data_IF_235176136293
#
_entry.id   IF_235176136293
#
_cell.length_a   1.000
_cell.length_b   1.000
_cell.length_c   1.000
_cell.angle_alpha   90.00
_cell.angle_beta   90.00
_cell.angle_gamma   90.00
#
_symmetry.space_group_name_H-M   'P 1'
#
loop_
_entity.id
_entity.type
_entity.pdbx_description
1 polymer ?
#
# COMPACT_ATOMS: atom_id res chain seq x y z
N UNK A 1 27.29 15.39 -3.26
CA UNK A 1 27.42 14.33 -3.85
C UNK A 1 25.96 13.95 -3.71
N UNK A 2 25.24 12.97 -4.39
CA UNK A 2 23.95 12.59 -4.66
C UNK A 2 24.05 10.39 -4.43
N UNK A 3 23.18 10.62 -3.22
CA UNK A 3 22.93 9.28 -2.42
C UNK A 3 21.43 8.84 -2.91
N UNK A 4 21.68 7.58 -2.97
CA UNK A 4 20.14 6.75 -2.91
C UNK A 4 20.40 5.91 -1.83
N UNK A 5 19.56 5.91 -0.85
CA UNK A 5 20.01 4.63 0.29
C UNK A 5 18.33 4.26 -0.11
N UNK A 6 18.21 2.68 0.27
CA UNK A 6 16.85 2.06 0.87
C UNK A 6 16.92 1.11 1.79
N UNK A 7 16.53 1.50 3.25
CA UNK A 7 16.50 0.11 3.94
C UNK A 7 15.18 -0.65 4.01
N UNK A 8 15.28 -1.74 4.21
CA UNK A 8 14.27 -2.54 4.16
C UNK A 8 14.21 -3.22 6.23
N UNK A 9 13.45 -2.69 6.55
CA UNK A 9 13.03 -2.76 7.95
C UNK A 9 12.81 -4.42 8.54
N UNK A 10 13.60 -4.95 9.23
CA UNK A 10 13.40 -6.19 9.46
C UNK A 10 12.66 -6.12 10.66
N UNK A 11 11.17 -6.51 10.13
CA UNK A 11 9.84 -6.43 10.80
C UNK A 11 9.21 -8.15 10.37
N UNK A 12 9.54 -8.74 9.72
CA UNK A 12 9.23 -10.30 10.16
C UNK A 12 8.15 -10.09 8.73
N UNK A 13 7.06 -10.99 8.67
CA UNK A 13 5.91 -11.02 8.05
C UNK A 13 5.24 -10.21 7.53
N UNK A 14 5.23 -9.16 6.67
CA UNK A 14 4.79 -8.12 6.24
C UNK A 14 5.76 -6.93 5.38
N UNK A 15 5.69 -5.61 5.21
CA UNK A 15 6.37 -4.78 4.05
C UNK A 15 6.12 -3.46 4.92
N UNK A 16 7.73 -2.98 5.50
CA UNK A 16 8.12 -1.85 5.67
C UNK A 16 9.93 -1.26 5.28
N UNK A 17 9.42 -0.56 4.30
CA UNK A 17 10.46 0.07 3.48
C UNK A 17 10.76 1.46 4.07
N UNK A 18 12.55 2.50 3.82
CA UNK A 18 12.30 3.66 3.28
C UNK A 18 13.42 3.54 2.46
N UNK A 19 13.18 4.75 1.48
CA UNK A 19 14.27 5.14 1.16
C UNK A 19 14.76 7.20 1.06
N UNK A 20 15.97 7.11 0.87
CA UNK A 20 16.28 8.34 0.85
C UNK A 20 17.07 8.61 -0.33
N UNK A 21 16.57 10.11 -1.22
CA UNK A 21 16.72 10.12 -2.42
C UNK A 21 17.54 11.95 -1.56
N UNK A 22 19.02 11.58 -1.84
CA UNK A 22 19.82 12.70 -1.28
C UNK A 22 20.49 13.82 -2.02
N UNK A 23 20.72 14.64 -2.48
CA UNK A 23 21.16 15.32 -3.33
C UNK A 23 22.17 17.12 -2.33
N UNK A 24 23.00 17.44 -3.06
CA UNK A 24 23.19 18.44 -2.14
C UNK A 24 22.26 19.46 -1.81
N UNK A 25 21.18 19.98 -2.78
CA UNK A 25 19.93 21.12 -2.04
C UNK A 25 18.42 20.47 -1.85
N UNK A 26 18.42 18.91 -1.77
CA UNK A 26 17.29 18.60 -1.63
C UNK A 26 17.45 16.73 -1.48
N UNK A 27 16.52 16.67 -0.22
CA UNK A 27 16.61 15.37 0.67
C UNK A 27 14.84 15.05 0.08
N UNK A 28 14.42 13.55 -0.45
CA UNK A 28 13.66 13.04 -0.61
C UNK A 28 13.09 11.66 0.58
N UNK A 29 12.06 11.74 0.88
CA UNK A 29 12.09 11.01 1.80
C UNK A 29 10.77 9.98 1.63
N UNK A 30 11.07 8.66 1.38
CA UNK A 30 9.81 7.30 1.02
C UNK A 30 9.58 6.64 1.69
N UNK A 31 8.66 6.66 2.02
CA UNK A 31 7.70 5.56 2.61
C UNK A 31 7.18 4.32 2.10
N UNK A 32 7.71 2.70 1.78
CA UNK A 32 6.82 1.61 0.91
C UNK A 32 6.44 0.84 2.16
N UNK A 33 4.81 0.46 2.08
CA UNK A 33 4.21 0.05 2.98
C UNK A 33 4.79 0.18 4.40
N UNK A 34 4.09 -0.22 6.15
CA UNK A 34 4.43 -0.28 6.92
C UNK A 34 3.92 -1.30 7.53
N UNK A 35 3.89 -2.30 8.06
CA UNK A 35 3.27 -3.47 8.51
C UNK A 35 3.50 -4.44 8.79
N UNK A 36 2.84 -5.31 9.83
CA UNK A 36 3.63 -6.48 10.12
C UNK A 36 2.61 -7.18 10.76
N UNK A 37 2.43 -8.50 10.49
CA UNK A 37 1.88 -9.99 11.54
C UNK A 37 2.54 -10.69 12.36
N UNK A 38 3.79 -10.03 11.81
CA UNK A 38 4.72 -11.01 12.83
C UNK A 38 4.63 -10.80 14.24
N UNK A 39 4.02 -11.70 14.86
CA UNK A 39 3.83 -12.03 16.59
C UNK A 39 5.40 -10.68 17.71
N UNK A 40 5.28 -10.10 18.12
CA UNK A 40 6.23 -9.95 19.47
C UNK A 40 7.09 -8.57 18.47
N UNK A 41 6.88 -7.84 16.76
CA UNK A 41 7.10 -6.74 16.57
C UNK A 41 6.07 -5.49 17.46
N UNK A 42 6.80 -4.72 18.20
CA UNK A 42 6.22 -3.39 18.82
C UNK A 42 6.27 -2.43 17.43
N UNK A 43 5.73 -2.22 16.29
CA UNK A 43 5.78 -1.60 15.39
C UNK A 43 5.29 -0.09 15.90
N UNK A 44 4.79 0.32 16.75
CA UNK A 44 4.89 1.70 17.12
C UNK A 44 6.01 2.22 17.21
N UNK A 45 6.44 1.26 18.62
CA UNK A 45 7.99 1.75 19.33
C UNK A 45 8.99 1.95 17.95
N UNK A 46 8.84 1.01 16.94
CA UNK A 46 9.89 0.76 16.01
C UNK A 46 9.60 1.96 15.19
N UNK A 47 8.29 2.67 14.93
CA UNK A 47 8.52 3.62 14.05
C UNK A 47 8.85 4.96 14.98
N UNK A 48 8.52 5.03 16.56
CA UNK A 48 8.36 6.11 17.25
C UNK A 48 10.60 6.02 16.99
N UNK A 49 11.32 5.42 17.13
CA UNK A 49 12.69 5.40 16.92
C UNK A 49 13.06 6.10 15.94
N UNK A 50 12.40 5.33 14.80
CA UNK A 50 12.95 5.47 13.36
C UNK A 50 13.23 6.66 12.61
N UNK A 51 11.71 7.61 13.58
CA UNK A 51 11.35 8.97 13.33
C UNK A 51 11.47 9.79 14.45
N UNK A 52 11.96 11.03 14.18
CA UNK A 52 11.87 11.84 15.03
C UNK A 52 10.72 12.40 15.03
N UNK A 53 9.51 13.21 16.18
CA UNK A 53 8.34 13.87 16.07
C UNK A 53 8.43 14.78 14.66
N UNK A 54 7.45 14.65 14.13
CA UNK A 54 7.26 15.73 13.04
C UNK A 54 8.37 15.70 11.67
N UNK A 55 8.88 14.40 11.66
CA UNK A 55 9.61 14.06 10.62
C UNK A 55 8.65 14.13 9.23
N UNK A 56 9.20 14.66 8.47
CA UNK A 56 8.40 14.47 7.11
C UNK A 56 8.66 13.36 6.02
N UNK A 57 7.81 12.85 5.52
CA UNK A 57 7.53 11.38 4.85
C UNK A 57 6.98 12.41 3.52
N UNK A 58 8.17 12.77 2.32
CA UNK A 58 7.60 13.23 1.07
C UNK A 58 6.95 12.48 0.46
N UNK A 59 6.86 11.18 0.57
CA UNK A 59 6.07 9.84 -0.41
C UNK A 59 5.68 8.81 0.47
N UNK A 60 4.61 8.43 0.77
CA UNK A 60 4.32 7.01 1.52
C UNK A 60 3.27 6.31 0.44
N UNK A 61 3.95 4.89 -0.07
CA UNK A 61 3.45 4.26 -1.18
C UNK A 61 2.65 3.40 0.23
N UNK A 62 1.59 2.84 -0.80
CA UNK A 62 0.55 1.59 -0.54
C UNK A 62 0.50 0.79 -1.29
N UNK A 63 1.16 -0.25 -1.30
CA UNK A 63 1.19 -1.34 -1.97
C UNK A 63 -0.36 -1.88 -2.10
N UNK A 64 -0.82 -2.54 -1.61
CA UNK A 64 -2.13 -3.11 -1.21
C UNK A 64 -2.63 -2.67 0.18
N UNK A 65 -4.14 -3.26 0.78
CA UNK A 65 -4.71 -3.15 2.22
C UNK A 65 -4.34 -4.30 2.96
N UNK A 66 -3.58 -5.24 2.56
CA UNK A 66 -3.65 -6.39 3.94
C UNK A 66 -3.24 -5.61 5.00
N UNK A 67 -3.19 -6.51 6.47
CA UNK A 67 -2.72 -5.77 7.12
C UNK A 67 -1.12 -6.00 7.47
N UNK A 68 -1.00 -6.81 7.25
CA UNK A 68 0.87 -6.71 7.44
C UNK A 68 1.28 -6.00 6.33
N UNK A 69 0.51 -4.84 6.04
CA UNK A 69 1.50 -3.68 5.24
C UNK A 69 0.52 -2.71 5.31
N UNK A 70 -0.56 -2.48 6.01
CA UNK A 70 -1.13 -0.95 6.53
C UNK A 70 -1.39 -0.79 8.36
N UNK A 71 -1.07 -2.14 8.96
CA UNK A 71 -1.43 -1.62 10.64
C UNK A 71 -0.26 -0.61 11.01
N UNK A 72 0.54 -0.47 10.52
CA UNK A 72 1.50 0.52 11.03
C UNK A 72 1.23 1.99 10.48
N UNK A 73 0.49 1.90 9.34
CA UNK A 73 -0.03 4.00 8.92
C UNK A 73 -0.41 4.67 9.84
N UNK A 74 -1.20 4.18 11.05
CA UNK A 74 -1.99 5.04 12.12
C UNK A 74 -0.13 5.67 12.56
N UNK A 75 0.42 4.96 12.86
CA UNK A 75 1.49 5.70 13.83
C UNK A 75 2.66 5.85 13.27
N UNK A 76 2.75 6.14 11.79
CA UNK A 76 3.27 6.97 10.95
C UNK A 76 2.58 8.22 10.85
N UNK A 77 1.32 8.31 10.71
CA UNK A 77 0.54 9.40 10.55
C UNK A 77 0.34 10.36 11.89
N UNK A 78 0.34 9.40 13.11
CA UNK A 78 0.81 10.17 13.98
C UNK A 78 2.25 11.29 14.45
N UNK A 79 2.97 9.96 14.05
CA UNK A 79 4.42 10.69 13.63
C UNK A 79 5.21 11.55 12.90
N UNK A 80 4.79 11.34 11.90
CA UNK A 80 5.07 12.43 11.01
C UNK A 80 4.02 13.17 9.78
N UNK A 81 4.88 13.81 9.15
CA UNK A 81 3.94 14.59 8.32
C UNK A 81 4.00 13.81 6.84
N UNK A 82 3.17 13.23 6.21
CA UNK A 82 2.97 12.79 5.12
C UNK A 82 2.54 13.79 4.16
N UNK A 83 3.58 14.55 3.44
CA UNK A 83 2.95 15.20 2.03
C UNK A 83 2.18 14.12 0.85
N UNK A 84 2.48 13.43 0.36
CA UNK A 84 2.01 12.44 -0.63
C UNK A 84 1.46 11.08 -0.03
N UNK A 85 0.46 10.40 -0.66
CA UNK A 85 0.44 9.06 -0.69
C UNK A 85 -0.35 8.37 -2.23
N UNK A 86 0.55 7.36 -2.54
CA UNK A 86 0.15 6.81 -3.20
C UNK A 86 -0.33 5.55 -3.14
N UNK A 87 -1.72 5.20 -3.61
CA UNK A 87 -2.44 4.28 -2.89
C UNK A 87 -3.07 3.35 -3.86
N UNK A 88 -3.78 2.11 -4.12
CA UNK A 88 -4.52 1.56 -5.13
C UNK A 88 -5.74 2.01 -5.47
N UNK A 89 -6.45 2.28 -6.34
CA UNK A 89 -8.08 2.89 -6.92
C UNK A 89 -8.73 1.59 -6.53
N UNK A 90 -9.61 2.14 -5.81
CA UNK A 90 -10.70 1.42 -5.53
C UNK A 90 -11.95 2.14 -5.94
N UNK A 91 -12.83 2.24 -6.93
CA UNK A 91 -14.14 2.87 -6.96
C UNK A 91 -14.75 3.23 -5.90
N UNK A 92 -15.29 4.58 -5.50
CA UNK A 92 -15.71 4.88 -4.38
C UNK A 92 -16.73 4.32 -3.95
N UNK A 93 -18.03 3.86 -5.23
CA UNK A 93 -19.12 2.67 -4.59
C UNK A 93 -18.63 1.95 -3.96
N UNK A 94 -17.66 1.00 -4.67
CA UNK A 94 -16.99 -0.38 -4.15
C UNK A 94 -16.08 -0.08 -2.49
N UNK A 95 -15.70 1.08 -2.55
CA UNK A 95 -15.11 0.96 -0.96
C UNK A 95 -15.58 0.60 0.38
N UNK A 96 -16.57 0.80 0.36
CA UNK A 96 -17.41 0.35 1.49
C UNK A 96 -17.34 -1.23 1.49
N UNK A 97 -18.20 -1.67 0.05
CA UNK A 97 -17.78 -3.34 0.26
C UNK A 97 -17.08 -3.47 -0.04
N UNK A 98 -15.14 -3.45 -0.57
CA UNK A 98 -13.95 -3.91 -0.28
C UNK A 98 -14.12 -3.69 1.19
N UNK A 99 -14.01 -2.62 2.02
CA UNK A 99 -13.91 -2.80 3.49
C UNK A 99 -14.26 -4.21 4.15
N UNK A 100 -15.94 -3.95 3.89
CA UNK A 100 -16.53 -5.41 4.51
C UNK A 100 -16.20 -6.79 4.18
N UNK A 101 -15.60 -7.06 2.68
CA UNK A 101 -15.61 -8.38 2.11
C UNK A 101 -13.93 -8.29 3.29
N UNK A 102 -13.16 -7.77 2.95
CA UNK A 102 -11.24 -7.56 3.51
C UNK A 102 -11.35 -7.78 4.87
N UNK A 103 -12.90 -7.42 6.07
CA UNK A 103 -12.47 -7.42 7.14
C UNK A 103 -11.70 -6.14 7.40
N UNK A 104 -11.74 -5.24 7.05
CA UNK A 104 -10.53 -4.05 6.85
C UNK A 104 -11.64 -2.99 8.05
N UNK A 105 -12.55 -3.26 9.25
CA UNK A 105 -12.89 -2.35 9.52
C UNK A 105 -12.02 -1.13 10.30
N UNK A 106 -11.10 -1.48 10.76
CA UNK A 106 -10.24 -0.67 11.70
C UNK A 106 -9.35 0.26 10.57
N UNK A 107 -9.40 -0.31 9.22
CA UNK A 107 -9.18 0.77 8.20
C UNK A 107 -9.76 1.40 7.24
N UNK A 108 -10.66 1.26 7.77
CA UNK A 108 -12.44 2.11 6.70
C UNK A 108 -12.00 3.19 6.33
N UNK A 109 -11.92 4.57 7.14
CA UNK A 109 -11.44 5.44 6.87
C UNK A 109 -10.28 6.04 5.83
N UNK A 110 -9.17 5.25 6.05
CA UNK A 110 -8.18 5.22 5.15
C UNK A 110 -8.55 4.32 3.71
N UNK A 111 -9.79 3.88 3.38
CA UNK A 111 -10.31 3.47 2.52
C UNK A 111 -11.35 4.02 1.68
N UNK A 112 -12.55 4.12 2.39
CA UNK A 112 -13.51 5.30 2.16
C UNK A 112 -13.10 6.36 1.97
N UNK A 113 -12.15 7.23 2.63
CA UNK A 113 -12.08 8.61 2.78
C UNK A 113 -10.70 8.88 2.81
N UNK A 114 -9.51 8.18 1.55
CA UNK A 114 -7.97 8.31 2.27
C UNK A 114 -7.75 9.69 2.13
N UNK A 115 -8.67 11.10 1.73
CA UNK A 115 -8.55 12.64 1.72
C UNK A 115 -8.24 13.06 3.37
N UNK A 116 -9.72 12.78 3.66
CA UNK A 116 -10.11 12.90 5.07
C UNK A 116 -9.32 11.91 6.07
N UNK A 117 -8.75 11.00 6.19
CA UNK A 117 -8.05 10.26 6.67
C UNK A 117 -6.54 10.79 6.85
N UNK A 118 -6.15 11.22 5.72
CA UNK A 118 -4.60 11.83 5.76
C UNK A 118 -5.00 13.29 5.91
N UNK A 119 -5.58 14.30 5.53
CA UNK A 119 -6.16 15.01 5.93
C UNK A 119 -5.78 16.91 4.48
N UNK A 120 -5.95 17.30 4.71
CA UNK A 120 -6.38 17.99 3.38
C UNK A 120 -4.84 18.80 3.02
N UNK A 121 -3.43 18.89 3.18
CA UNK A 121 -2.45 18.84 3.24
C UNK A 121 -1.62 17.80 2.58
N UNK A 122 -2.47 16.65 2.61
CA UNK A 122 -1.47 15.28 1.62
C UNK A 122 -1.83 15.31 0.58
N UNK A 123 -1.28 15.42 -0.15
CA UNK A 123 -2.20 14.95 -1.77
C UNK A 123 -2.34 13.70 -2.54
N UNK A 124 -3.12 12.71 -2.42
CA UNK A 124 -3.37 11.76 -2.77
C UNK A 124 -3.43 10.94 -4.40
N UNK A 125 -2.96 10.25 -4.71
CA UNK A 125 -2.46 9.86 -6.03
C UNK A 125 -2.83 8.33 -5.87
N UNK A 126 -4.08 7.99 -6.65
CA UNK A 126 -4.70 6.71 -6.96
C UNK A 126 -4.20 5.45 -8.38
N UNK A 127 -3.54 4.80 -7.52
CA UNK A 127 -3.40 3.75 -8.85
C UNK A 127 -4.20 2.94 -9.40
N UNK A 128 -4.97 3.13 -11.03
CA UNK A 128 -5.66 1.71 -11.16
C UNK A 128 -4.42 0.66 -11.69
N UNK A 129 -5.26 -0.92 -11.52
CA UNK A 129 -4.52 -1.76 -12.25
C UNK A 129 -4.53 -1.60 -13.63
N UNK A 130 -3.59 -2.13 -14.47
CA UNK A 130 -3.22 -2.03 -15.62
C UNK A 130 -4.36 -3.44 -16.20
N UNK A 131 -4.91 -2.68 -17.16
CA UNK A 131 -6.05 -3.74 -17.54
C UNK A 131 -5.41 -4.81 -18.69
N UNK A 132 -5.55 -5.89 -18.85
CA UNK A 132 -5.19 -6.90 -19.23
C UNK A 132 -5.71 -7.01 -20.61
N UNK A 133 -5.48 -6.79 -21.58
CA UNK A 133 -6.51 -6.22 -23.47
C UNK A 133 -6.74 -7.67 -23.16
N UNK A 134 -8.16 -7.95 -22.93
CA UNK A 134 -9.05 -9.56 -23.41
C UNK A 134 -8.72 -10.04 -24.65
N UNK A 135 -7.85 -9.10 -25.93
CA UNK A 135 -7.98 -9.07 -27.11
C UNK A 135 -6.45 -10.16 -27.74
N UNK A 136 -6.36 -10.90 -26.79
CA UNK A 136 -5.45 -12.11 -27.62
C UNK A 136 -5.81 -13.67 -27.34
N UNK A 137 -7.45 -13.79 -26.93
CA UNK A 137 -7.47 -14.96 -26.51
C UNK A 137 -8.59 -15.50 -28.25
N UNK A 138 -8.44 -15.17 -29.51
CA UNK A 138 -9.24 -14.99 -30.35
C UNK A 138 -8.68 -15.58 -31.67
N UNK A 139 -7.33 -16.83 -31.44
CA UNK A 139 -6.89 -17.51 -32.73
C UNK A 139 -7.26 -19.07 -32.25
N UNK A 140 -7.89 -19.54 -32.71
CA UNK A 140 -8.20 -21.50 -32.98
C UNK A 140 -8.50 -22.20 -31.79
N UNK A 141 -9.85 -22.41 -31.84
CA UNK A 141 -10.25 -24.35 -32.07
C UNK A 141 -11.74 -24.35 -32.22
N UNK A 142 -12.13 -24.51 -33.50
CA UNK A 142 -13.67 -24.91 -34.25
C UNK A 142 -13.60 -26.19 -33.12
N UNK A 143 -15.00 -25.80 -32.83
CA UNK A 143 -15.88 -27.31 -32.93
C UNK A 143 -15.75 -28.65 -31.40
N UNK A 144 -16.79 -28.65 -30.61
CA UNK A 144 -17.87 -29.50 -29.88
C UNK A 144 -17.85 -29.50 -28.27
N UNK A 145 -18.19 -29.04 -27.99
CA UNK A 145 -19.47 -29.53 -26.77
C UNK A 145 -18.66 -29.34 -25.10
N UNK A 146 -19.22 -27.92 -24.58
CA UNK A 146 -20.47 -28.12 -23.01
C UNK A 146 -19.67 -28.84 -22.41
N UNK A 147 -18.85 -28.33 -20.96
CA UNK A 147 -19.23 -28.48 -19.65
C UNK A 147 -18.89 -27.10 -19.18
N UNK A 148 -19.72 -26.31 -18.52
CA UNK A 148 -19.07 -25.67 -17.35
C UNK A 148 -17.47 -25.49 -16.24
N UNK A 149 -16.47 -25.33 -16.27
CA UNK A 149 -15.62 -25.18 -14.95
C UNK A 149 -14.89 -23.52 -15.26
N UNK A 150 -15.95 -22.46 -14.12
CA UNK A 150 -15.52 -21.86 -13.44
C UNK A 150 -13.76 -22.16 -12.56
N UNK A 151 -12.73 -22.26 -13.17
CA UNK A 151 -11.59 -22.06 -12.46
C UNK A 151 -11.02 -20.92 -12.33
N UNK A 152 -11.34 -20.00 -11.53
CA UNK A 152 -10.20 -19.66 -11.01
C UNK A 152 -8.69 -20.02 -10.25
N UNK A 153 -7.98 -19.35 -11.17
CA UNK A 153 -6.28 -19.91 -11.14
C UNK A 153 -5.98 -19.40 -9.85
N UNK A 154 -5.95 -19.37 -8.75
CA UNK A 154 -5.74 -18.58 -6.94
C UNK A 154 -4.05 -18.30 -7.58
N UNK A 155 -3.49 -17.62 -7.73
CA UNK A 155 -2.24 -17.12 -7.87
C UNK A 155 -1.71 -16.42 -6.24
N UNK A 156 -1.33 -17.43 -5.09
CA UNK A 156 -1.12 -17.64 -4.33
C UNK A 156 0.49 -17.10 -3.93
N UNK A 157 1.14 -16.10 -3.92
CA UNK A 157 2.75 -15.93 -3.79
C UNK A 157 3.28 -16.63 -2.30
N UNK A 158 3.29 -17.69 -2.13
CA UNK A 158 3.65 -18.32 -0.62
C UNK A 158 3.60 -17.30 0.69
#
# INVERSE_FOLDING_TARGET
MVSLTRTFHPIGFGAFYTECHKTIDKEINIVYDCGTITKDVNLKNYIENLYAKDSTIDILFISHFHADHINGIPYLKERCKIKKVIIPYIPEIDRLLFVYINKLNDFSQLIINTEEYFGKETEVIRIKPEQEDELNNSFQSDSVNHEKKYQYSKWYPY
#
